data_IF_463533725402
#
_entry.id   IF_463533725402
#
_cell.length_a   1.000
_cell.length_b   1.000
_cell.length_c   1.000
_cell.angle_alpha   90.00
_cell.angle_beta   90.00
_cell.angle_gamma   90.00
#
_symmetry.space_group_name_H-M   'P 1'
#
loop_
_entity.id
_entity.type
_entity.pdbx_description
1 polymer ?
#
# COMPACT_ATOMS: atom_id res chain seq x y z
N UNK A 1 64.11 51.22 9.13
CA UNK A 1 63.83 50.70 8.84
C UNK A 1 63.85 49.85 7.36
N UNK A 2 63.43 48.29 7.65
CA UNK A 2 62.59 47.70 7.96
C UNK A 2 63.40 46.48 8.25
N UNK A 3 62.96 45.20 9.69
CA UNK A 3 63.34 44.55 9.90
C UNK A 3 62.13 43.48 9.51
N UNK A 4 62.65 42.07 8.50
CA UNK A 4 61.72 41.20 7.82
C UNK A 4 62.14 39.98 8.22
N UNK A 5 62.68 39.56 9.42
CA UNK A 5 62.67 37.93 9.75
C UNK A 5 61.55 37.01 9.41
N UNK A 6 61.85 36.11 8.74
CA UNK A 6 60.73 34.93 8.35
C UNK A 6 60.99 33.60 8.10
N UNK A 7 61.42 33.33 9.35
CA UNK A 7 61.15 31.76 9.95
C UNK A 7 59.51 31.40 9.75
N UNK A 8 59.18 31.54 8.92
CA UNK A 8 57.70 30.57 9.75
C UNK A 8 57.65 29.17 9.11
N UNK A 9 57.80 28.09 10.32
CA UNK A 9 57.86 26.38 10.39
C UNK A 9 56.83 26.22 11.44
N UNK A 10 55.86 25.71 11.00
CA UNK A 10 54.89 25.41 11.64
C UNK A 10 55.17 24.15 12.55
N UNK A 11 55.07 24.00 13.54
CA UNK A 11 54.94 22.81 14.12
C UNK A 11 53.77 22.51 14.93
N UNK A 12 52.54 22.31 14.56
CA UNK A 12 51.10 22.16 15.30
C UNK A 12 51.51 20.50 15.86
N UNK A 13 51.29 20.32 17.62
CA UNK A 13 51.02 18.54 17.56
C UNK A 13 50.88 18.65 19.35
N UNK A 14 50.22 19.12 20.19
CA UNK A 14 50.08 19.06 21.51
C UNK A 14 48.45 19.68 21.42
N UNK A 15 47.41 19.97 21.31
CA UNK A 15 45.84 20.13 22.05
C UNK A 15 46.43 19.35 23.32
N UNK A 16 47.02 20.39 24.24
CA UNK A 16 47.00 20.16 25.49
C UNK A 16 45.36 21.18 26.07
N UNK A 17 44.46 20.55 27.05
CA UNK A 17 43.69 20.43 27.31
C UNK A 17 44.27 22.23 28.02
N UNK A 18 44.21 23.60 27.61
CA UNK A 18 44.50 24.05 28.50
C UNK A 18 43.11 24.71 29.30
N UNK A 19 43.62 24.26 30.78
CA UNK A 19 43.00 24.67 31.85
C UNK A 19 42.21 26.52 31.51
N UNK A 20 40.88 26.54 32.00
CA UNK A 20 40.42 27.58 32.09
C UNK A 20 40.47 28.64 32.86
N UNK A 21 40.91 30.22 32.29
CA UNK A 21 41.47 31.05 33.22
C UNK A 21 40.72 31.06 34.65
N UNK A 22 41.62 30.54 35.30
CA UNK A 22 40.99 31.19 36.48
C UNK A 22 40.46 29.63 37.75
N UNK A 23 40.95 28.69 36.99
CA UNK A 23 40.64 27.28 37.84
C UNK A 23 42.21 26.87 37.82
N UNK A 24 42.14 26.50 39.38
CA UNK A 24 43.23 25.65 40.15
C UNK A 24 43.05 24.36 39.44
N UNK A 25 44.59 23.75 38.91
CA UNK A 25 44.53 22.07 38.82
C UNK A 25 44.20 21.34 39.64
N UNK A 26 43.92 21.73 41.09
CA UNK A 26 43.40 20.74 42.14
C UNK A 26 41.71 21.36 41.77
N UNK A 27 41.43 21.97 41.28
CA UNK A 27 39.53 22.50 41.34
C UNK A 27 39.34 21.61 40.25
N UNK A 28 40.07 21.40 39.12
CA UNK A 28 40.02 21.02 37.82
C UNK A 28 40.00 19.32 37.90
N UNK A 29 40.63 18.50 39.27
CA UNK A 29 40.59 17.47 38.84
C UNK A 29 39.57 16.79 39.42
N UNK A 30 39.23 17.48 41.05
CA UNK A 30 37.87 17.60 41.41
C UNK A 30 36.57 17.66 41.06
N UNK A 31 36.63 18.46 39.97
CA UNK A 31 35.44 18.65 38.86
C UNK A 31 35.64 17.14 38.19
N UNK A 32 36.38 17.08 37.41
CA UNK A 32 36.48 15.81 36.53
C UNK A 32 35.93 14.32 37.59
N UNK A 33 36.54 13.78 38.75
CA UNK A 33 36.04 13.05 40.30
C UNK A 33 34.26 13.28 40.03
N UNK A 34 34.21 14.56 40.29
CA UNK A 34 32.52 14.73 40.43
C UNK A 34 32.08 14.58 39.04
N UNK A 35 32.45 14.99 38.16
CA UNK A 35 31.67 14.63 36.79
C UNK A 35 31.73 13.25 36.58
N UNK A 36 32.27 12.65 36.86
CA UNK A 36 32.23 11.06 36.86
C UNK A 36 31.43 10.34 37.91
N UNK A 37 31.39 10.92 38.76
CA UNK A 37 30.63 10.19 39.94
C UNK A 37 28.48 10.74 39.41
N UNK A 38 28.91 12.18 38.68
CA UNK A 38 27.27 12.54 38.32
C UNK A 38 27.29 11.64 36.79
N UNK A 39 28.21 11.05 36.01
CA UNK A 39 27.59 10.22 34.76
C UNK A 39 27.76 8.75 35.16
N UNK A 40 27.89 7.60 36.25
CA UNK A 40 28.21 6.99 37.08
C UNK A 40 25.87 6.58 37.43
N UNK A 41 25.99 7.61 38.40
CA UNK A 41 24.52 8.37 39.22
C UNK A 41 23.42 8.16 37.51
N UNK A 42 23.71 9.00 36.56
CA UNK A 42 22.60 9.06 35.43
C UNK A 42 22.80 7.16 34.76
N UNK A 43 23.83 6.66 35.02
CA UNK A 43 23.89 5.38 34.32
C UNK A 43 22.70 4.59 35.45
N UNK A 44 22.91 4.78 36.32
CA UNK A 44 22.28 3.58 37.14
C UNK A 44 20.73 4.69 37.52
N UNK A 45 20.46 5.26 37.06
CA UNK A 45 19.31 6.24 37.43
C UNK A 45 18.22 5.37 35.94
N UNK A 46 19.23 5.20 34.70
CA UNK A 46 18.62 5.43 33.36
C UNK A 46 18.61 3.65 33.26
N UNK A 47 19.01 2.88 34.04
CA UNK A 47 18.94 1.21 34.53
C UNK A 47 17.58 1.07 35.56
N UNK A 48 17.57 2.14 36.43
CA UNK A 48 16.32 1.59 37.43
C UNK A 48 15.19 2.20 36.81
N UNK A 49 15.48 3.12 35.77
CA UNK A 49 14.29 3.78 35.07
C UNK A 49 13.39 2.44 34.14
N UNK A 50 14.70 2.52 33.48
CA UNK A 50 13.90 0.68 32.70
C UNK A 50 13.83 -0.38 33.25
N UNK A 51 13.84 -0.74 34.32
CA UNK A 51 13.74 -1.67 34.89
C UNK A 51 12.25 -1.41 35.70
N UNK A 52 11.87 -0.32 35.76
CA UNK A 52 10.55 0.54 36.43
C UNK A 52 9.82 0.28 35.15
N UNK A 53 9.53 0.36 34.07
CA UNK A 53 8.63 0.88 32.81
C UNK A 53 8.60 -0.47 32.70
N UNK A 54 9.47 -1.62 32.37
CA UNK A 54 9.26 -3.16 32.25
C UNK A 54 8.47 -3.62 33.85
N UNK A 55 8.51 -3.44 34.90
CA UNK A 55 7.45 -3.71 35.82
C UNK A 55 5.85 -2.77 35.64
N UNK A 56 6.23 -1.97 35.11
CA UNK A 56 5.06 -0.58 34.82
C UNK A 56 4.09 -1.51 33.59
N UNK A 57 4.87 -1.89 33.19
CA UNK A 57 4.88 -2.73 31.39
C UNK A 57 4.01 -4.28 31.59
N UNK A 58 4.36 -4.93 33.15
CA UNK A 58 3.90 -6.02 33.29
C UNK A 58 2.82 -6.12 33.86
N UNK A 59 2.49 -5.21 35.01
CA UNK A 59 1.45 -4.76 36.24
C UNK A 59 0.33 -4.36 34.88
N UNK A 60 0.95 -3.32 33.95
CA UNK A 60 -0.76 -3.42 32.95
C UNK A 60 -0.76 -4.39 32.22
N UNK A 61 0.06 -5.49 31.80
CA UNK A 61 -0.56 -6.58 31.26
C UNK A 61 -1.59 -7.74 32.08
N UNK A 62 -0.83 -8.14 33.54
CA UNK A 62 -1.59 -8.41 34.24
C UNK A 62 -3.01 -7.64 34.91
N UNK A 63 -3.33 -6.65 34.27
CA UNK A 63 -4.23 -5.89 35.10
C UNK A 63 -4.83 -6.08 33.56
N UNK A 64 -4.74 -6.69 32.37
CA UNK A 64 -5.98 -6.78 30.90
C UNK A 64 -5.46 -5.90 30.20
N UNK A 65 -4.38 -4.70 30.28
CA UNK A 65 -4.23 -3.19 29.81
C UNK A 65 -2.90 -3.40 28.85
N UNK A 66 -3.43 -4.06 27.85
CA UNK A 66 -2.19 -4.29 26.92
C UNK A 66 -2.31 -3.82 26.19
N UNK A 67 -1.09 -2.79 25.52
CA UNK A 67 -0.87 -1.37 25.07
C UNK A 67 -1.62 -1.58 23.60
N UNK A 68 -1.54 -2.89 23.04
CA UNK A 68 -2.83 -3.16 21.52
C UNK A 68 -3.89 -3.01 21.86
N UNK A 69 -4.80 -2.93 23.26
CA UNK A 69 -5.51 -3.35 23.73
C UNK A 69 -6.55 -1.55 23.89
N UNK A 70 -5.66 -0.86 24.15
CA UNK A 70 -5.51 0.68 24.43
C UNK A 70 -5.92 1.05 23.05
N UNK A 71 -4.77 0.81 22.15
CA UNK A 71 -4.74 1.15 20.90
C UNK A 71 -6.45 1.08 19.76
N UNK A 72 -6.42 0.24 19.87
CA UNK A 72 -7.71 -0.74 19.23
C UNK A 72 -9.13 -0.14 19.80
N UNK A 73 -9.33 0.18 21.30
CA UNK A 73 -10.41 0.39 21.87
C UNK A 73 -10.41 2.27 21.22
N UNK A 74 -8.87 2.82 21.47
CA UNK A 74 -8.75 4.40 21.12
C UNK A 74 -9.59 4.39 19.90
N UNK A 75 -8.89 3.91 18.49
CA UNK A 75 -9.32 4.16 16.92
C UNK A 75 -11.19 3.63 17.07
N UNK A 76 -11.32 2.73 17.75
CA UNK A 76 -12.51 1.97 17.76
C UNK A 76 -13.89 3.41 18.61
N UNK A 77 -13.41 3.41 18.92
CA UNK A 77 -14.35 4.59 19.82
C UNK A 77 -14.08 6.18 19.04
N UNK A 78 -12.78 6.31 18.64
CA UNK A 78 -12.76 7.95 17.97
C UNK A 78 -13.17 7.58 16.49
N UNK A 79 -13.68 6.28 16.16
CA UNK A 79 -14.32 6.13 14.56
C UNK A 79 -16.09 6.21 14.95
N UNK A 80 -16.35 5.54 16.19
CA UNK A 80 -18.05 5.60 16.29
C UNK A 80 -18.15 7.10 16.71
N UNK A 81 -16.96 7.90 17.52
CA UNK A 81 -17.50 9.09 18.08
C UNK A 81 -17.44 10.01 16.82
N UNK A 82 -16.83 9.81 15.57
CA UNK A 82 -16.91 10.42 14.08
C UNK A 82 -18.00 9.92 13.67
N UNK A 83 -18.70 8.80 13.63
CA UNK A 83 -19.82 8.22 12.85
C UNK A 83 -21.07 8.53 13.63
N UNK A 84 -20.84 9.02 15.13
CA UNK A 84 -22.42 9.48 15.65
C UNK A 84 -22.26 11.00 16.10
N UNK A 85 -21.08 11.75 15.49
CA UNK A 85 -21.26 13.08 15.73
C UNK A 85 -22.07 13.77 15.00
N UNK A 86 -22.36 14.77 15.61
CA UNK A 86 -23.44 15.59 15.45
C UNK A 86 -23.61 16.00 13.73
N UNK A 87 -21.96 16.56 13.37
CA UNK A 87 -21.38 16.90 12.36
C UNK A 87 -22.10 15.95 10.84
N UNK A 88 -21.30 14.73 11.03
CA UNK A 88 -21.45 13.73 10.59
C UNK A 88 -22.57 13.09 10.28
N UNK A 89 -23.57 13.15 11.27
CA UNK A 89 -25.01 12.60 11.12
C UNK A 89 -25.90 13.75 10.82
N UNK A 90 -25.60 15.12 11.08
CA UNK A 90 -26.04 16.31 9.97
C UNK A 90 -26.09 16.52 9.26
N UNK A 91 -24.83 16.22 7.95
CA UNK A 91 -23.99 16.42 6.61
C UNK A 91 -25.11 14.82 6.47
N UNK A 92 -24.45 14.02 6.69
CA UNK A 92 -24.99 12.69 6.44
C UNK A 92 -26.77 12.60 6.14
N UNK A 93 -27.54 13.36 6.91
CA UNK A 93 -29.42 13.65 6.70
C UNK A 93 -29.48 14.50 5.83
N UNK A 94 -28.44 15.47 5.65
CA UNK A 94 -28.47 16.84 4.59
C UNK A 94 -28.28 15.96 2.92
N UNK A 95 -27.18 15.42 2.85
CA UNK A 95 -26.89 14.48 1.95
C UNK A 95 -28.38 13.76 1.20
N UNK A 96 -28.76 12.87 2.40
CA UNK A 96 -30.13 12.31 2.53
C UNK A 96 -31.08 13.18 2.21
N UNK A 97 -31.41 14.42 2.31
CA UNK A 97 -32.64 14.97 1.96
C UNK A 97 -32.40 16.00 0.66
N UNK A 98 -31.23 16.26 0.57
CA UNK A 98 -30.77 16.28 -0.84
C UNK A 98 -31.18 15.11 -1.75
N UNK A 99 -30.66 14.05 -2.00
CA UNK A 99 -30.94 13.29 -3.10
C UNK A 99 -32.66 12.92 -2.68
N UNK A 100 -33.28 13.38 -1.42
CA UNK A 100 -34.68 13.01 -1.86
C UNK A 100 -35.27 14.34 -2.42
N UNK A 101 -35.28 15.29 -2.09
CA UNK A 101 -35.37 16.59 -2.80
C UNK A 101 -35.09 16.56 -4.57
N UNK A 102 -34.19 16.05 -4.81
CA UNK A 102 -33.57 16.16 -6.60
C UNK A 102 -34.72 14.81 -7.18
N UNK A 103 -35.17 13.91 -6.09
CA UNK A 103 -35.34 12.84 -6.96
C UNK A 103 -36.97 12.93 -6.87
N UNK A 104 -37.43 13.79 -5.63
CA UNK A 104 -39.07 14.06 -5.82
C UNK A 104 -39.65 15.97 -6.42
N UNK A 105 -37.88 16.33 -7.31
CA UNK A 105 -38.21 17.32 -7.67
C UNK A 105 -38.84 16.67 -9.11
N UNK A 106 -40.06 18.39 -9.51
CA UNK A 106 -40.72 17.99 -10.73
C UNK A 106 -39.80 18.20 -12.26
N UNK A 107 -39.01 18.42 -11.60
CA UNK A 107 -37.79 18.52 -13.01
C UNK A 107 -37.23 16.99 -13.09
N UNK A 108 -36.67 16.76 -12.03
CA UNK A 108 -36.58 15.05 -12.21
C UNK A 108 -37.91 14.16 -12.56
N UNK A 109 -39.20 13.91 -11.77
CA UNK A 109 -40.09 13.41 -12.43
C UNK A 109 -40.35 13.35 -14.00
N UNK A 110 -40.31 14.85 -14.43
CA UNK A 110 -40.82 14.94 -15.84
C UNK A 110 -39.86 14.86 -16.43
N UNK A 111 -38.17 14.73 -16.39
CA UNK A 111 -37.63 14.44 -16.97
C UNK A 111 -37.13 13.05 -17.37
N UNK A 112 -37.23 11.85 -16.04
CA UNK A 112 -37.61 10.68 -15.67
C UNK A 112 -38.88 10.14 -16.49
N UNK A 113 -39.90 10.80 -16.24
CA UNK A 113 -41.12 10.50 -16.96
C UNK A 113 -41.11 10.40 -19.07
N UNK A 114 -40.55 11.40 -19.10
CA UNK A 114 -40.19 11.59 -20.46
C UNK A 114 -39.02 10.89 -20.91
N UNK A 115 -38.09 10.74 -19.94
CA UNK A 115 -36.91 9.26 -20.49
C UNK A 115 -37.59 7.75 -20.57
N UNK A 116 -38.85 7.87 -19.72
CA UNK A 116 -39.30 6.68 -19.98
C UNK A 116 -40.41 6.64 -20.68
N UNK A 117 -41.06 7.82 -21.05
CA UNK A 117 -41.77 7.67 -22.51
C UNK A 117 -41.18 7.79 -23.54
N UNK A 118 -39.81 8.11 -23.98
CA UNK A 118 -38.81 7.69 -24.94
C UNK A 118 -38.13 6.31 -25.13
N UNK A 119 -37.99 6.11 -23.98
CA UNK A 119 -37.48 4.46 -23.69
C UNK A 119 -38.89 3.64 -23.92
N UNK A 120 -39.72 3.88 -23.62
CA UNK A 120 -40.99 2.98 -24.35
C UNK A 120 -41.68 3.40 -25.78
N UNK A 121 -41.26 4.47 -26.08
CA UNK A 121 -41.56 4.71 -27.55
C UNK A 121 -41.25 3.71 -28.61
N UNK A 122 -42.30 3.23 -29.72
CA UNK A 122 -42.26 2.71 -30.93
C UNK A 122 -40.71 2.96 -31.56
N UNK A 123 -40.50 4.21 -31.58
CA UNK A 123 -39.42 4.50 -32.27
C UNK A 123 -37.61 3.77 -31.39
N UNK A 124 -37.70 3.96 -30.49
CA UNK A 124 -36.59 3.55 -29.37
C UNK A 124 -36.62 1.68 -29.64
N UNK A 125 -38.09 1.29 -29.33
CA UNK A 125 -38.10 -0.56 -29.47
C UNK A 125 -38.03 -0.39 -30.38
N UNK A 126 -38.16 -0.22 -31.59
CA UNK A 126 -38.16 -0.43 -33.06
C UNK A 126 -36.14 -0.44 -33.44
N UNK A 127 -35.45 0.48 -32.60
CA UNK A 127 -34.23 0.75 -32.96
C UNK A 127 -33.13 -0.24 -31.97
N UNK A 128 -33.64 -0.50 -30.40
CA UNK A 128 -33.22 -1.40 -29.93
C UNK A 128 -33.29 -2.80 -30.59
N UNK A 129 -34.85 -2.94 -31.42
CA UNK A 129 -35.19 -4.17 -31.67
C UNK A 129 -34.51 -4.40 -32.98
N UNK A 130 -33.91 -3.62 -34.40
CA UNK A 130 -32.93 -3.06 -34.96
C UNK A 130 -31.48 -3.61 -34.85
N UNK A 131 -30.98 -2.87 -33.89
CA UNK A 131 -30.38 -3.05 -32.81
C UNK A 131 -29.65 -4.39 -32.63
N UNK A 132 -30.30 -4.90 -32.20
CA UNK A 132 -30.75 -6.70 -31.46
C UNK A 132 -30.76 -7.59 -32.24
N UNK A 133 -31.48 -7.52 -33.42
CA UNK A 133 -31.61 -7.54 -34.63
C UNK A 133 -30.02 -8.00 -35.52
N UNK A 134 -29.62 -7.01 -35.59
CA UNK A 134 -28.05 -6.76 -36.34
C UNK A 134 -27.41 -7.26 -35.35
N UNK A 135 -27.27 -7.43 -34.30
CA UNK A 135 -26.08 -8.00 -32.78
C UNK A 135 -26.29 -9.28 -33.34
N UNK A 136 -27.44 -10.16 -33.57
CA UNK A 136 -27.61 -11.69 -33.43
C UNK A 136 -27.11 -11.76 -35.06
N UNK A 137 -27.35 -10.84 -36.04
CA UNK A 137 -26.75 -11.48 -37.30
C UNK A 137 -24.96 -11.59 -36.92
N UNK A 138 -24.33 -10.41 -36.50
CA UNK A 138 -23.26 -10.20 -35.80
C UNK A 138 -22.50 -11.03 -35.46
N UNK A 139 -23.67 -11.17 -34.16
CA UNK A 139 -23.03 -12.75 -33.35
C UNK A 139 -23.07 -14.08 -34.01
N UNK A 140 -23.80 -14.41 -35.06
CA UNK A 140 -24.14 -15.17 -36.10
C UNK A 140 -23.11 -15.80 -37.03
N UNK A 141 -22.98 -14.37 -37.57
CA UNK A 141 -21.59 -14.14 -38.34
C UNK A 141 -20.04 -14.23 -37.36
N UNK A 142 -20.14 -13.92 -36.83
CA UNK A 142 -18.52 -14.35 -35.70
C UNK A 142 -18.82 -15.36 -35.52
N UNK A 143 -19.79 -16.12 -34.62
CA UNK A 143 -19.85 -17.48 -35.04
C UNK A 143 -19.54 -18.89 -35.42
N UNK A 144 -19.96 -18.16 -36.80
CA UNK A 144 -20.04 -18.49 -38.36
C UNK A 144 -18.08 -18.43 -38.87
N UNK A 145 -17.92 -17.21 -38.21
CA UNK A 145 -15.95 -16.78 -38.73
C UNK A 145 -15.17 -17.83 -37.32
N UNK A 146 -15.81 -17.86 -36.25
CA UNK A 146 -14.80 -18.73 -35.25
C UNK A 146 -15.15 -20.50 -35.71
N UNK A 147 -16.23 -20.69 -36.10
CA UNK A 147 -16.39 -22.08 -36.83
C UNK A 147 -15.44 -22.26 -37.66
N UNK A 148 -15.20 -21.24 -38.82
CA UNK A 148 -14.36 -21.28 -39.78
C UNK A 148 -12.79 -21.30 -39.42
N UNK A 149 -12.16 -20.68 -38.42
CA UNK A 149 -10.88 -20.64 -38.08
C UNK A 149 -10.89 -22.05 -37.16
N UNK A 150 -11.76 -22.64 -36.80
CA UNK A 150 -11.62 -23.77 -35.64
C UNK A 150 -11.79 -24.90 -36.56
N UNK A 151 -12.68 -25.04 -38.23
CA UNK A 151 -12.02 -26.08 -39.09
C UNK A 151 -10.89 -26.05 -39.63
N UNK A 152 -10.71 -24.89 -40.17
CA UNK A 152 -9.19 -24.14 -40.73
C UNK A 152 -8.01 -24.95 -39.61
N UNK A 153 -8.15 -24.51 -38.34
CA UNK A 153 -6.98 -24.64 -37.67
C UNK A 153 -7.12 -26.35 -37.03
N UNK A 154 -8.23 -27.16 -37.54
CA UNK A 154 -8.32 -28.67 -37.13
C UNK A 154 -7.94 -29.51 -38.49
N UNK A 155 -7.75 -28.90 -39.88
CA UNK A 155 -7.66 -28.89 -40.94
C UNK A 155 -6.32 -28.93 -41.09
N UNK A 156 -5.50 -28.16 -40.39
CA UNK A 156 -3.91 -27.68 -40.58
C UNK A 156 -3.52 -29.10 -39.42
N UNK A 157 -3.96 -29.09 -38.49
CA UNK A 157 -3.65 -29.80 -37.63
C UNK A 157 -3.25 -31.45 -38.37
N UNK A 158 -4.56 -31.45 -39.07
CA UNK A 158 -4.75 -33.07 -39.64
C UNK A 158 -3.71 -32.98 -40.60
N UNK A 159 -3.57 -31.92 -41.18
CA UNK A 159 -2.42 -31.87 -42.40
C UNK A 159 -1.04 -32.85 -42.78
N UNK A 160 -0.70 -32.88 -43.23
CA UNK A 160 0.46 -33.93 -44.22
C UNK A 160 1.86 -33.23 -43.48
N UNK A 161 1.51 -31.77 -43.66
CA UNK A 161 2.53 -31.13 -43.23
C UNK A 161 3.26 -31.61 -41.16
N UNK A 162 2.31 -30.95 -40.89
CA UNK A 162 2.04 -31.12 -39.51
C UNK A 162 2.28 -32.41 -38.66
N UNK A 163 1.64 -33.44 -39.85
CA UNK A 163 1.95 -34.98 -39.26
C UNK A 163 3.29 -35.32 -39.18
N UNK A 164 4.05 -34.53 -40.54
CA UNK A 164 5.20 -35.04 -40.70
C UNK A 164 6.30 -34.41 -39.45
N UNK A 165 5.79 -33.16 -39.50
CA UNK A 165 6.39 -32.51 -37.95
C UNK A 165 6.39 -33.25 -36.34
N UNK A 166 5.14 -33.74 -36.21
CA UNK A 166 4.25 -35.00 -35.48
C UNK A 166 5.23 -35.79 -35.56
N UNK A 167 5.53 -36.31 -36.57
CA UNK A 167 6.03 -37.55 -36.42
C UNK A 167 8.07 -37.32 -36.24
N UNK A 168 8.52 -36.33 -36.87
CA UNK A 168 9.50 -35.62 -36.60
C UNK A 168 10.24 -35.95 -35.28
N UNK A 169 9.05 -34.82 -34.57
CA UNK A 169 9.22 -34.55 -33.44
C UNK A 169 9.19 -35.66 -32.44
N UNK A 170 8.43 -36.56 -32.53
CA UNK A 170 8.19 -37.80 -31.70
C UNK A 170 9.10 -38.43 -31.59
N UNK A 171 9.85 -38.78 -32.71
CA UNK A 171 10.86 -39.37 -32.97
C UNK A 171 12.67 -38.51 -32.86
N UNK A 172 12.63 -37.41 -32.16
CA UNK A 172 13.43 -36.54 -31.52
C UNK A 172 13.20 -36.60 -30.37
N UNK A 173 12.09 -36.81 -29.53
CA UNK A 173 11.70 -36.79 -27.91
C UNK A 173 11.59 -38.27 -27.73
N UNK A 174 11.38 -39.10 -28.69
CA UNK A 174 11.14 -40.99 -28.08
C UNK A 174 12.43 -41.54 -28.61
N UNK A 175 13.64 -41.27 -27.99
CA UNK A 175 15.13 -41.63 -28.32
C UNK A 175 15.67 -41.78 -26.71
N UNK A 176 15.04 -43.43 -26.47
CA UNK A 176 15.77 -44.12 -24.87
C UNK A 176 14.87 -44.71 -24.72
N UNK A 177 14.38 -45.46 -24.06
CA UNK A 177 14.63 -47.13 -23.89
C UNK A 177 14.35 -48.39 -24.97
N UNK A 178 15.30 -49.10 -25.64
CA UNK A 178 16.33 -49.94 -25.42
C UNK A 178 15.58 -51.73 -25.83
N UNK A 179 16.18 -52.54 -25.96
CA UNK A 179 16.48 -53.40 -26.86
C UNK A 179 16.50 -54.84 -25.89
N UNK A 180 16.35 -55.85 -25.87
CA UNK A 180 16.27 -57.37 -25.28
C UNK A 180 15.74 -57.61 -24.13
N UNK A 181 14.71 -58.34 -23.79
CA UNK A 181 14.52 -59.76 -23.32
C UNK A 181 13.23 -60.84 -23.76
N UNK A 182 13.25 -61.71 -24.24
CA UNK A 182 12.34 -62.81 -24.08
C UNK A 182 11.33 -62.74 -25.50
#
# INVERSE_FOLDING_TARGET
>A
MDAGDRGSFTEGGASGRTLPPGLTEEEAVELEVELTKVEDEIQTLRHVLSNKERHAGELRRRLGISPLSEIKNNITKGWQDVQSSNAYMKTSQTLGDLNQRITSSNIYLTASATLEDISRSDTYKKTQETLSQAGMLTSSAFSSLGSAIRSRLGEMRNSPTFKTMEEKMSKATGGSTNGEDA
#
